data_IF_634392566346
#
_entry.id   IF_634392566346
#
_cell.length_a   1.000
_cell.length_b   1.000
_cell.length_c   1.000
_cell.angle_alpha   90.00
_cell.angle_beta   90.00
_cell.angle_gamma   90.00
#
_symmetry.space_group_name_H-M   'P 1'
#
loop_
_entity.id
_entity.type
_entity.pdbx_description
1 polymer ?
#
# COMPACT_ATOMS: atom_id res chain seq x y z
N UNK A 1 20.66 -57.43 -17.57
CA UNK A 1 20.79 -56.36 -18.07
C UNK A 1 19.35 -56.18 -17.82
N UNK A 2 19.48 -54.74 -16.92
CA UNK A 2 18.54 -53.88 -16.55
C UNK A 2 19.23 -52.78 -15.40
N UNK A 3 19.62 -52.05 -16.36
CA UNK A 3 20.31 -50.54 -16.00
C UNK A 3 20.00 -49.55 -16.76
N UNK A 4 18.32 -49.36 -17.32
CA UNK A 4 18.61 -48.07 -18.29
C UNK A 4 16.79 -47.13 -17.58
N UNK A 5 16.02 -47.50 -16.96
CA UNK A 5 15.08 -47.22 -16.06
C UNK A 5 15.19 -45.78 -15.31
N UNK A 6 16.19 -45.89 -14.48
CA UNK A 6 16.22 -44.38 -13.73
C UNK A 6 16.89 -43.43 -14.01
N UNK A 7 17.49 -43.11 -14.99
CA UNK A 7 17.53 -41.55 -15.83
C UNK A 7 16.52 -40.50 -16.34
N UNK A 8 15.47 -41.05 -16.42
CA UNK A 8 15.01 -39.97 -17.38
C UNK A 8 13.85 -39.68 -16.52
N UNK A 9 13.50 -40.13 -16.08
CA UNK A 9 12.11 -39.75 -14.30
C UNK A 9 12.74 -38.26 -13.90
N UNK A 10 13.86 -38.29 -13.34
CA UNK A 10 15.07 -37.10 -12.56
C UNK A 10 14.73 -35.64 -13.67
N UNK A 11 15.42 -35.96 -14.95
CA UNK A 11 15.14 -34.63 -15.81
C UNK A 11 14.02 -34.16 -15.66
N UNK A 12 12.84 -35.14 -16.09
CA UNK A 12 11.40 -34.41 -15.91
C UNK A 12 11.21 -33.66 -14.89
N UNK A 13 11.16 -33.78 -14.02
CA UNK A 13 11.38 -33.66 -12.55
C UNK A 13 12.06 -32.48 -12.44
N UNK A 14 12.96 -32.00 -12.72
CA UNK A 14 14.00 -31.14 -12.52
C UNK A 14 13.61 -30.11 -13.74
N UNK A 15 13.10 -30.41 -14.90
CA UNK A 15 11.93 -29.60 -15.81
C UNK A 15 10.70 -28.56 -15.49
N UNK A 16 10.15 -29.62 -14.80
CA UNK A 16 9.21 -29.60 -13.77
C UNK A 16 8.80 -28.17 -12.92
N UNK A 17 10.32 -28.50 -12.26
CA UNK A 17 10.51 -27.58 -11.16
C UNK A 17 10.89 -26.08 -11.97
N UNK A 18 12.03 -25.94 -12.70
CA UNK A 18 12.31 -24.62 -13.54
C UNK A 18 11.02 -23.87 -13.88
N UNK A 19 9.80 -24.65 -14.63
CA UNK A 19 8.33 -24.34 -15.28
C UNK A 19 7.75 -23.91 -13.91
N UNK A 20 8.09 -24.19 -12.87
CA UNK A 20 7.02 -23.60 -11.74
C UNK A 20 7.83 -22.39 -10.98
N UNK A 21 9.00 -22.19 -10.92
CA UNK A 21 9.35 -21.05 -10.46
C UNK A 21 8.87 -19.47 -11.31
N UNK A 22 8.56 -18.66 -10.48
CA UNK A 22 8.37 -17.23 -11.33
C UNK A 22 9.64 -16.76 -11.82
N UNK A 23 9.47 -16.15 -12.66
CA UNK A 23 10.92 -15.45 -13.48
C UNK A 23 10.90 -14.22 -12.60
N UNK A 24 12.51 -14.15 -12.57
CA UNK A 24 13.10 -13.17 -11.81
C UNK A 24 12.90 -11.94 -12.43
N UNK A 25 12.18 -11.17 -12.49
CA UNK A 25 11.73 -9.77 -12.50
C UNK A 25 12.39 -9.28 -12.10
N UNK A 26 13.18 -8.26 -12.31
CA UNK A 26 14.15 -7.34 -11.99
C UNK A 26 13.26 -5.86 -12.27
N UNK A 27 12.84 -5.23 -10.77
CA UNK A 27 12.30 -4.33 -10.45
C UNK A 27 12.99 -3.24 -11.34
N UNK A 28 12.52 -2.29 -12.04
CA UNK A 28 12.86 -1.15 -12.69
C UNK A 28 13.57 -0.14 -11.62
N UNK A 29 14.85 0.19 -11.94
CA UNK A 29 15.75 1.33 -10.49
C UNK A 29 14.92 2.61 -10.47
N UNK A 30 14.05 2.79 -9.71
CA UNK A 30 14.00 4.16 -9.73
C UNK A 30 14.18 4.83 -9.27
N UNK A 31 14.62 6.11 -9.87
CA UNK A 31 15.55 7.06 -9.84
C UNK A 31 14.52 8.48 -9.74
N UNK A 32 14.95 9.28 -8.66
CA UNK A 32 13.76 10.37 -8.04
C UNK A 32 14.40 12.28 -9.09
N UNK A 33 12.61 12.57 -9.24
CA UNK A 33 12.84 13.30 -10.48
C UNK A 33 12.27 14.31 -9.83
N UNK A 34 13.31 15.57 -10.33
CA UNK A 34 12.48 17.26 -9.84
C UNK A 34 11.10 17.57 -10.58
N UNK A 35 10.51 17.93 -9.23
CA UNK A 35 9.61 18.40 -8.91
C UNK A 35 8.61 18.96 -9.82
N UNK A 36 9.82 19.81 -10.47
CA UNK A 36 9.00 20.45 -12.20
C UNK A 36 8.03 19.97 -12.92
N UNK A 37 8.56 18.89 -13.28
CA UNK A 37 8.48 18.19 -14.32
C UNK A 37 6.95 17.58 -14.57
N UNK A 38 6.17 18.11 -13.36
CA UNK A 38 4.54 17.22 -13.29
C UNK A 38 3.51 18.53 -13.13
N UNK A 39 3.87 19.51 -13.11
CA UNK A 39 3.21 20.90 -12.92
C UNK A 39 1.71 21.55 -14.15
N UNK A 40 2.52 20.92 -15.23
CA UNK A 40 1.24 21.41 -16.21
C UNK A 40 0.42 20.26 -16.35
N UNK A 41 0.16 18.89 -15.71
CA UNK A 41 -0.81 18.02 -15.68
C UNK A 41 -1.74 18.10 -14.58
N UNK A 42 -2.03 19.03 -13.76
CA UNK A 42 -3.74 19.28 -13.21
C UNK A 42 -4.43 19.23 -13.92
N UNK A 43 -4.57 19.31 -15.35
CA UNK A 43 -6.12 19.07 -15.66
C UNK A 43 -5.68 17.98 -17.11
N UNK A 44 -6.64 17.19 -16.70
CA UNK A 44 -7.09 15.99 -17.93
C UNK A 44 -7.33 16.30 -18.74
N UNK A 45 -6.71 17.04 -19.89
CA UNK A 45 -7.09 17.10 -21.34
C UNK A 45 -7.66 16.00 -21.99
N UNK A 46 -7.78 15.06 -21.48
CA UNK A 46 -7.49 13.56 -22.66
C UNK A 46 -7.10 13.54 -23.69
N UNK A 47 -5.87 14.00 -23.65
CA UNK A 47 -4.87 13.83 -24.38
C UNK A 47 -3.63 12.85 -23.60
N UNK A 48 -3.79 11.91 -23.89
CA UNK A 48 -2.16 10.97 -23.38
C UNK A 48 -1.57 11.20 -24.19
N UNK A 49 0.19 11.93 -23.44
CA UNK A 49 1.49 11.45 -23.77
C UNK A 49 2.00 9.97 -24.09
N UNK A 50 3.19 9.85 -24.34
CA UNK A 50 3.81 9.17 -25.34
C UNK A 50 4.49 7.91 -23.70
N UNK A 51 4.17 8.09 -22.95
CA UNK A 51 4.10 7.26 -21.84
C UNK A 51 3.38 7.54 -20.60
N UNK A 52 2.25 7.42 -21.29
CA UNK A 52 0.76 7.30 -20.41
C UNK A 52 0.09 5.79 -20.39
N UNK A 53 -0.06 5.13 -19.78
CA UNK A 53 -0.67 3.78 -19.75
C UNK A 53 -2.22 4.20 -20.18
N UNK A 54 -2.31 3.91 -21.68
CA UNK A 54 -3.64 4.42 -22.18
C UNK A 54 -4.45 3.46 -21.23
N UNK A 55 -5.91 4.08 -21.68
CA UNK A 55 -7.59 3.29 -21.24
C UNK A 55 -7.53 2.23 -22.05
N UNK A 56 -8.00 1.11 -21.62
CA UNK A 56 -8.28 0.05 -22.68
C UNK A 56 -9.84 0.45 -23.62
N UNK A 57 -10.32 1.48 -23.11
CA UNK A 57 -11.24 2.23 -24.04
C UNK A 57 -10.65 3.42 -24.62
N UNK A 58 -10.08 3.48 -25.75
CA UNK A 58 -10.05 5.03 -26.00
C UNK A 58 -11.03 5.57 -26.94
N UNK A 59 -11.66 6.30 -25.82
CA UNK A 59 -12.81 6.98 -26.45
C UNK A 59 -11.99 8.91 -25.70
N UNK A 60 -11.65 9.66 -26.25
CA UNK A 60 -11.23 10.89 -25.97
C UNK A 60 -12.90 11.25 -25.75
N UNK A 61 -12.95 11.94 -24.48
CA UNK A 61 -13.92 12.96 -24.16
C UNK A 61 -13.86 13.94 -25.02
N UNK A 62 -14.38 13.43 -26.19
CA UNK A 62 -14.75 14.57 -27.53
C UNK A 62 -15.78 14.80 -27.31
N UNK A 63 -16.63 16.34 -26.87
CA UNK A 63 -17.21 17.13 -26.82
C UNK A 63 -18.20 16.71 -28.29
N UNK A 64 -18.97 16.05 -28.07
CA UNK A 64 -19.75 15.44 -29.34
C UNK A 64 -20.31 17.01 -29.79
N UNK A 65 -19.19 17.00 -31.50
CA UNK A 65 -19.20 18.65 -32.39
C UNK A 65 -21.04 18.56 -32.69
N UNK A 66 -21.61 19.40 -32.64
CA UNK A 66 -23.22 19.63 -32.16
C UNK A 66 -24.11 19.91 -31.18
N UNK A 67 -23.52 18.99 -30.23
CA UNK A 67 -24.33 18.96 -28.80
C UNK A 67 -24.22 20.07 -28.01
N UNK A 68 -23.36 20.89 -27.78
CA UNK A 68 -22.96 22.75 -27.34
C UNK A 68 -24.30 23.65 -27.73
N UNK A 69 -24.66 23.00 -28.97
CA UNK A 69 -25.75 24.02 -29.51
C UNK A 69 -27.47 23.59 -28.99
N UNK A 70 -27.56 23.97 -27.86
CA UNK A 70 -29.20 23.50 -27.82
C UNK A 70 -29.57 24.37 -26.12
N UNK A 71 -30.69 24.61 -26.20
CA UNK A 71 -31.34 24.70 -24.79
C UNK A 71 -31.39 23.89 -23.45
N UNK A 72 -30.61 22.43 -23.60
CA UNK A 72 -30.85 21.82 -22.86
C UNK A 72 -29.57 21.84 -21.81
N UNK A 73 -29.38 22.26 -21.41
CA UNK A 73 -28.27 22.64 -20.17
C UNK A 73 -28.25 21.13 -19.75
N UNK A 74 -26.75 20.59 -19.67
CA UNK A 74 -26.28 19.73 -18.94
C UNK A 74 -27.08 20.09 -17.34
N UNK A 75 -28.35 19.44 -17.56
CA UNK A 75 -29.10 19.96 -16.16
C UNK A 75 -28.47 19.48 -14.90
N UNK A 76 -28.35 20.56 -13.50
CA UNK A 76 -27.62 20.03 -12.34
C UNK A 76 -28.59 18.69 -12.04
N UNK A 77 -29.96 18.65 -12.72
CA UNK A 77 -30.48 16.94 -11.73
C UNK A 77 -30.11 16.34 -13.09
N UNK A 78 -28.97 16.19 -14.30
CA UNK A 78 -28.72 15.22 -14.91
C UNK A 78 -28.47 13.80 -14.10
N UNK A 79 -29.11 12.90 -14.12
CA UNK A 79 -28.77 11.59 -13.30
C UNK A 79 -28.04 11.80 -11.98
N UNK A 80 -28.19 11.60 -11.28
CA UNK A 80 -27.45 12.21 -9.79
C UNK A 80 -26.12 10.29 -9.74
N UNK A 81 -25.09 10.45 -10.18
CA UNK A 81 -24.38 9.26 -10.13
C UNK A 81 -24.66 8.47 -8.82
N UNK A 82 -25.44 7.76 -8.70
CA UNK A 82 -25.93 6.97 -7.23
C UNK A 82 -24.21 6.10 -7.12
N UNK A 83 -23.37 5.81 -7.82
CA UNK A 83 -22.35 5.12 -7.23
C UNK A 83 -21.32 6.21 -6.72
N UNK A 84 -20.31 5.97 -5.08
CA UNK A 84 -20.47 6.57 -4.57
C UNK A 84 -18.69 6.97 -5.38
N UNK A 85 -18.08 5.51 -5.42
CA UNK A 85 -16.81 6.03 -6.53
C UNK A 85 -16.63 6.49 -7.47
N UNK A 86 -17.79 6.88 -7.83
CA UNK A 86 -17.46 8.30 -8.88
C UNK A 86 -18.37 9.40 -8.79
N UNK A 87 -18.51 9.74 -7.88
CA UNK A 87 -18.78 10.70 -7.51
C UNK A 87 -17.73 11.99 -7.99
N UNK A 88 -18.46 13.28 -8.72
CA UNK A 88 -17.39 14.46 -8.70
C UNK A 88 -16.82 15.19 -7.58
N UNK A 89 -17.63 14.87 -6.47
CA UNK A 89 -17.43 15.39 -5.03
C UNK A 89 -17.60 14.22 -4.11
N UNK A 90 -16.63 13.63 -3.39
CA UNK A 90 -17.13 12.36 -2.18
C UNK A 90 -17.91 12.81 -1.20
N UNK A 91 -17.72 14.16 -0.63
CA UNK A 91 -18.42 15.12 -0.06
C UNK A 91 -19.96 15.16 -0.06
N UNK A 92 -20.32 15.27 -1.24
CA UNK A 92 -21.80 15.47 -1.38
C UNK A 92 -22.46 14.92 -1.07
N UNK A 93 -23.44 15.85 0.17
CA UNK A 93 -24.07 15.43 1.13
C UNK A 93 -23.88 15.81 2.67
N UNK A 94 -22.32 15.95 3.21
CA UNK A 94 -22.14 16.39 4.30
C UNK A 94 -22.27 17.83 4.27
N UNK A 95 -22.96 17.60 5.80
CA UNK A 95 -23.10 19.00 6.45
C UNK A 95 -21.97 19.74 6.89
N UNK A 96 -21.69 20.68 6.51
CA UNK A 96 -20.62 22.05 6.96
C UNK A 96 -19.06 20.94 6.23
N UNK A 97 -18.98 20.34 5.98
CA UNK A 97 -17.69 20.24 4.87
C UNK A 97 -16.66 21.12 4.84
N UNK A 98 -16.80 22.15 4.19
CA UNK A 98 -15.97 23.34 3.77
C UNK A 98 -15.41 23.90 5.59
N UNK A 99 -16.28 23.67 6.39
CA UNK A 99 -15.58 24.46 7.57
C UNK A 99 -14.97 23.22 8.57
N UNK A 100 -14.84 22.10 7.91
CA UNK A 100 -14.15 20.94 8.84
C UNK A 100 -12.95 20.21 8.33
N UNK A 101 -11.59 19.71 9.17
CA UNK A 101 -10.74 19.17 8.27
C UNK A 101 -10.74 17.83 7.87
N UNK A 102 -9.89 17.32 7.15
CA UNK A 102 -9.97 15.92 6.92
C UNK A 102 -10.12 14.45 8.23
N UNK A 103 -9.05 15.17 9.25
CA UNK A 103 -9.10 14.13 10.22
C UNK A 103 -10.10 14.34 11.38
N UNK A 104 -11.10 15.35 11.18
CA UNK A 104 -12.33 15.13 12.09
C UNK A 104 -13.47 13.88 11.70
N UNK A 105 -13.27 13.64 10.27
CA UNK A 105 -14.24 12.40 10.09
C UNK A 105 -12.81 11.09 9.18
N UNK A 106 -12.11 11.34 9.28
CA UNK A 106 -10.93 10.17 8.52
C UNK A 106 -9.76 9.99 9.96
N UNK A 107 -9.98 9.64 10.81
CA UNK A 107 -9.20 9.99 11.92
C UNK A 107 -8.05 8.15 11.58
N UNK A 108 -8.76 7.38 11.06
CA UNK A 108 -7.78 6.35 10.86
C UNK A 108 -7.05 6.52 9.72
N UNK A 109 -7.24 7.39 8.76
CA UNK A 109 -6.11 7.18 7.84
C UNK A 109 -5.15 8.38 8.18
N UNK A 110 -5.03 9.29 9.30
CA UNK A 110 -3.87 10.20 9.64
C UNK A 110 -2.41 9.65 9.91
N UNK A 111 -2.46 8.34 10.19
CA UNK A 111 -1.01 7.61 10.30
C UNK A 111 -0.65 6.65 9.46
N UNK A 112 -0.32 7.42 8.25
CA UNK A 112 0.25 7.00 7.05
C UNK A 112 1.46 7.71 7.02
N UNK A 113 2.54 6.68 6.41
CA UNK A 113 4.39 7.41 6.00
C UNK A 113 3.97 8.19 5.80
N UNK A 114 3.29 8.98 4.79
CA UNK A 114 3.63 10.29 3.85
C UNK A 114 3.06 11.48 5.19
N UNK A 115 2.13 11.55 5.79
CA UNK A 115 1.45 12.32 6.33
C UNK A 115 2.36 12.27 7.90
N UNK A 116 2.57 11.19 8.47
CA UNK A 116 3.79 11.03 9.82
C UNK A 116 5.18 11.92 9.52
N UNK A 117 6.10 10.87 8.72
CA UNK A 117 7.38 10.91 7.96
C UNK A 117 7.38 12.29 7.20
N UNK A 118 6.81 12.48 6.04
CA UNK A 118 7.46 12.91 4.74
C UNK A 118 6.39 14.50 5.19
N UNK A 119 5.77 14.59 6.28
CA UNK A 119 5.07 16.04 6.42
C UNK A 119 3.88 16.18 4.98
N UNK A 120 3.68 15.51 4.55
CA UNK A 120 2.58 15.62 2.95
C UNK A 120 0.89 15.65 3.76
N UNK A 121 0.31 16.71 3.53
CA UNK A 121 -0.93 16.99 3.56
C UNK A 121 -1.39 16.62 2.46
N UNK A 122 -3.68 15.74 2.83
CA UNK A 122 -3.95 14.58 2.27
C UNK A 122 -4.60 15.42 0.83
N UNK A 123 -3.99 16.69 0.57
CA UNK A 123 -4.76 17.40 -0.59
C UNK A 123 -3.53 17.49 -1.50
N UNK A 124 -2.19 16.95 -1.24
CA UNK A 124 -0.94 16.47 -2.24
C UNK A 124 -1.31 15.61 -2.93
N UNK A 125 -2.16 14.90 -1.87
CA UNK A 125 -2.40 13.37 -3.20
C UNK A 125 -4.00 13.01 -3.72
N UNK A 126 -4.57 14.00 -3.28
CA UNK A 126 -6.20 13.82 -3.03
C UNK A 126 -6.45 15.05 -3.72
N UNK A 127 -5.77 15.85 -4.26
CA UNK A 127 -6.41 17.79 -5.10
C UNK A 127 -7.10 18.47 -4.21
N UNK A 128 -7.44 19.08 -4.71
CA UNK A 128 -8.27 20.20 -4.36
C UNK A 128 -9.87 20.02 -4.07
N UNK A 129 -10.50 21.12 -3.60
CA UNK A 129 -12.20 20.95 -3.95
C UNK A 129 -12.86 21.48 -4.88
N UNK A 130 -13.46 20.63 -5.41
CA UNK A 130 -13.90 19.34 -5.22
C UNK A 130 -13.09 18.04 -4.68
N UNK A 131 -13.86 17.11 -4.06
CA UNK A 131 -12.43 16.20 -4.08
C UNK A 131 -13.08 15.27 -4.60
N UNK A 132 -12.67 14.99 -5.76
CA UNK A 132 -13.15 13.32 -6.79
C UNK A 132 -12.97 12.21 -6.02
N UNK A 133 -14.12 11.42 -6.14
CA UNK A 133 -14.12 10.21 -5.80
C UNK A 133 -12.89 8.91 -6.56
N UNK A 134 -12.41 7.96 -5.79
CA UNK A 134 -11.55 6.98 -6.74
C UNK A 134 -11.49 6.95 -8.02
N UNK A 135 -12.34 6.34 -7.87
CA UNK A 135 -13.02 6.19 -10.05
C UNK A 135 -13.39 7.43 -11.19
N UNK A 136 -13.43 8.07 -10.30
CA UNK A 136 -13.93 9.81 -10.79
C UNK A 136 -12.75 10.04 -12.05
N UNK A 137 -13.16 10.60 -12.81
CA UNK A 137 -12.32 10.87 -14.05
C UNK A 137 -11.11 12.21 -13.80
N UNK A 138 -11.74 13.36 -12.60
CA UNK A 138 -11.04 14.19 -12.03
C UNK A 138 -10.03 13.59 -10.28
N UNK A 139 -10.03 12.45 -9.82
CA UNK A 139 -9.67 12.09 -9.26
C UNK A 139 -7.97 12.49 -9.39
N UNK A 140 -7.37 12.69 -8.54
CA UNK A 140 -5.87 12.94 -8.61
C UNK A 140 -5.34 10.83 -8.66
N UNK A 141 -5.94 10.57 -7.93
CA UNK A 141 -5.55 9.07 -6.86
C UNK A 141 -6.66 8.00 -8.20
N UNK A 142 -6.85 8.60 -9.31
CA UNK A 142 -7.37 7.36 -10.33
C UNK A 142 -6.99 6.35 -10.16
N UNK A 143 -6.87 5.14 -10.01
CA UNK A 143 -5.89 4.02 -10.50
C UNK A 143 -5.52 4.01 -11.87
N UNK A 144 -6.04 4.48 -12.82
CA UNK A 144 -5.42 4.33 -14.18
C UNK A 144 -3.76 5.22 -13.95
N UNK A 145 -4.10 6.64 -13.31
CA UNK A 145 -3.30 7.70 -13.41
C UNK A 145 -2.13 7.89 -11.94
N UNK A 146 -2.88 7.77 -11.07
CA UNK A 146 -1.99 8.08 -9.45
C UNK A 146 -0.55 7.79 -9.44
N UNK A 147 -0.05 7.21 -10.59
CA UNK A 147 1.25 7.00 -10.53
C UNK A 147 1.90 8.00 -11.09
N UNK A 148 1.27 8.74 -12.17
CA UNK A 148 2.11 9.66 -13.11
C UNK A 148 1.62 10.89 -12.58
N UNK A 149 0.45 11.03 -11.66
CA UNK A 149 -0.08 12.16 -11.58
C UNK A 149 0.01 11.94 -10.37
N UNK A 150 0.53 11.88 -8.89
CA UNK A 150 0.78 11.63 -7.67
C UNK A 150 2.05 11.31 -7.26
N UNK A 151 2.20 9.77 -7.83
CA UNK A 151 3.35 9.06 -6.92
C UNK A 151 4.42 9.97 -7.73
N UNK A 152 5.02 9.70 -8.75
CA UNK A 152 5.53 10.38 -9.66
C UNK A 152 6.52 11.99 -9.26
N UNK A 153 5.25 12.72 -8.61
CA UNK A 153 5.92 14.13 -8.12
C UNK A 153 6.89 14.02 -6.66
N UNK A 154 7.04 12.74 -6.55
CA UNK A 154 7.83 12.65 -5.54
C UNK A 154 8.67 11.10 -6.15
N UNK A 155 8.56 10.43 -6.20
CA UNK A 155 9.11 8.76 -6.68
C UNK A 155 9.24 8.97 -8.15
N UNK A 156 10.54 9.49 -9.01
CA UNK A 156 10.53 9.49 -10.69
C UNK A 156 10.41 7.46 -10.95
N UNK A 157 10.01 7.52 -12.08
CA UNK A 157 9.60 6.36 -13.02
C UNK A 157 8.45 5.63 -12.10
N UNK A 158 7.80 6.30 -10.86
CA UNK A 158 6.94 5.54 -10.30
C UNK A 158 6.03 4.94 -11.35
N UNK A 159 5.62 3.32 -11.33
CA UNK A 159 5.41 2.42 -12.38
C UNK A 159 4.04 2.33 -11.78
N UNK A 160 2.84 1.54 -12.90
CA UNK A 160 1.34 1.49 -12.20
C UNK A 160 1.57 0.41 -10.97
N UNK A 161 2.44 -0.42 -11.29
CA UNK A 161 2.81 -1.52 -10.15
C UNK A 161 3.41 -0.74 -8.46
N UNK A 162 4.32 0.12 -8.72
CA UNK A 162 4.81 0.75 -7.58
C UNK A 162 3.51 1.62 -6.90
N UNK A 163 2.52 2.50 -7.73
CA UNK A 163 1.04 3.17 -7.21
C UNK A 163 0.10 2.39 -6.86
N UNK A 164 0.19 0.67 -7.13
CA UNK A 164 -0.58 -0.03 -6.34
C UNK A 164 -0.46 -0.26 -4.62
N UNK A 165 -0.08 0.16 -4.45
CA UNK A 165 0.39 0.49 -2.69
C UNK A 165 -0.69 0.87 -2.17
N UNK A 166 -0.61 0.54 -0.99
CA UNK A 166 -2.28 0.81 -0.24
C UNK A 166 -1.42 1.61 0.50
N UNK A 167 -1.84 3.24 0.66
CA UNK A 167 -1.34 4.38 1.67
C UNK A 167 -2.12 4.04 2.18
N UNK A 168 -3.03 4.19 2.34
CA UNK A 168 -3.68 4.26 3.98
C UNK A 168 -3.73 2.84 4.44
N UNK A 169 -2.94 2.16 5.40
CA UNK A 169 -2.65 1.18 5.75
C UNK A 169 -3.82 0.58 6.87
N UNK A 170 -4.47 -0.35 6.69
CA UNK A 170 -5.70 -0.58 8.18
C UNK A 170 -4.87 -0.97 8.96
N UNK A 171 -5.36 -0.88 10.23
CA UNK A 171 -4.30 -1.68 11.41
C UNK A 171 -4.80 -3.32 11.23
N UNK A 172 -3.11 -4.13 11.01
CA UNK A 172 -3.38 -5.49 11.17
C UNK A 172 -4.42 -5.92 11.96
N UNK A 173 -4.17 -5.68 13.45
CA UNK A 173 -4.76 -6.49 14.38
C UNK A 173 -6.12 -6.50 14.29
N UNK A 174 -6.96 -5.37 13.87
CA UNK A 174 -8.25 -4.92 13.73
C UNK A 174 -8.93 -6.58 12.64
N UNK A 175 -10.15 -6.50 13.81
CA UNK A 175 -10.94 -7.77 13.22
C UNK A 175 -11.68 -7.13 11.87
N UNK A 176 -11.74 -5.80 11.42
CA UNK A 176 -12.41 -5.27 10.60
C UNK A 176 -11.68 -5.43 9.08
N UNK A 177 -9.71 -5.74 9.79
CA UNK A 177 -9.10 -6.04 8.31
C UNK A 177 -9.07 -7.14 8.42
N UNK A 178 -9.64 -8.00 8.68
CA UNK A 178 -10.06 -9.83 8.13
C UNK A 178 -10.74 -9.49 6.61
N UNK A 179 -11.71 -8.85 6.78
CA UNK A 179 -12.29 -8.81 5.66
C UNK A 179 -12.16 -8.14 4.30
N UNK A 180 -11.01 -7.36 4.97
CA UNK A 180 -10.64 -6.11 3.46
C UNK A 180 -9.35 -6.93 3.24
N UNK A 181 -8.32 -7.10 3.67
CA UNK A 181 -6.98 -7.69 3.51
C UNK A 181 -6.96 -8.69 4.53
N UNK A 182 -7.21 -9.92 4.10
CA UNK A 182 -7.05 -11.07 5.17
C UNK A 182 -5.48 -11.89 4.94
N UNK A 183 -4.94 -11.76 4.29
CA UNK A 183 -3.33 -11.90 4.39
C UNK A 183 -2.30 -11.11 5.16
N UNK A 184 -3.02 -9.51 5.15
CA UNK A 184 -2.30 -8.95 6.30
C UNK A 184 -2.56 -9.54 7.54
N UNK A 185 -3.97 -9.26 7.60
CA UNK A 185 -4.80 -10.10 9.41
C UNK A 185 -2.99 -11.45 9.77
N UNK A 186 -3.72 -12.47 8.55
CA UNK A 186 -3.20 -14.03 9.09
C UNK A 186 -1.33 -13.71 9.27
N UNK A 187 -1.00 -12.85 8.67
CA UNK A 187 0.51 -12.81 8.77
C UNK A 187 0.99 -11.91 9.55
N UNK A 188 0.08 -10.72 10.12
CA UNK A 188 0.14 -10.14 11.67
C UNK A 188 0.12 -11.32 12.85
N UNK A 189 -0.76 -11.56 12.25
CA UNK A 189 -1.02 -12.93 13.57
C UNK A 189 0.14 -13.99 14.22
N UNK A 190 0.71 -14.44 12.97
CA UNK A 190 1.67 -15.48 12.78
C UNK A 190 2.86 -15.33 13.18
N UNK A 191 2.83 -13.76 12.97
CA UNK A 191 4.26 -13.24 13.03
C UNK A 191 4.13 -13.03 14.66
N UNK A 192 3.21 -12.03 15.41
CA UNK A 192 2.55 -12.02 16.70
C UNK A 192 2.95 -13.38 17.49
N UNK A 193 2.15 -14.63 17.24
CA UNK A 193 2.22 -16.06 17.61
C UNK A 193 3.90 -16.55 18.05
N UNK A 194 4.67 -16.34 16.75
CA UNK A 194 6.00 -16.58 16.82
C UNK A 194 6.88 -16.04 17.67
N UNK A 195 6.43 -14.59 17.78
CA UNK A 195 7.56 -13.90 19.28
C UNK A 195 6.44 -13.81 20.62
N UNK A 196 5.64 -14.12 20.76
CA UNK A 196 5.14 -15.03 22.13
C UNK A 196 5.68 -15.90 22.18
N UNK A 197 5.49 -17.27 21.07
CA UNK A 197 5.97 -18.32 21.10
C UNK A 197 7.84 -18.12 22.33
N UNK A 198 8.64 -17.60 21.13
CA UNK A 198 10.18 -17.39 21.25
C UNK A 198 9.85 -16.71 22.72
N UNK A 199 9.40 -15.99 23.23
CA UNK A 199 9.91 -15.47 24.00
C UNK A 199 9.23 -16.21 25.58
N UNK A 200 7.94 -16.99 25.26
CA UNK A 200 7.69 -18.02 26.19
C UNK A 200 8.66 -18.97 26.30
N UNK A 201 9.38 -19.67 25.83
CA UNK A 201 10.14 -20.17 25.78
C UNK A 201 11.41 -19.80 26.41
N UNK A 202 12.11 -18.92 25.76
CA UNK A 202 13.46 -18.52 26.03
C UNK A 202 13.52 -17.63 27.04
N UNK A 203 12.45 -16.56 27.62
CA UNK A 203 12.53 -16.34 28.72
C UNK A 203 12.72 -16.61 30.00
N UNK A 204 11.97 -17.87 30.25
CA UNK A 204 11.57 -19.01 31.72
C UNK A 204 13.31 -19.50 31.46
N UNK A 205 13.43 -19.63 30.30
CA UNK A 205 15.25 -20.80 30.47
C UNK A 205 15.90 -19.87 30.75
N UNK A 206 16.28 -18.76 30.13
CA UNK A 206 17.32 -17.80 30.18
C UNK A 206 17.32 -17.60 31.61
N UNK A 207 15.94 -17.43 32.78
CA UNK A 207 15.60 -16.79 33.90
C UNK A 207 16.29 -17.99 34.84
N UNK A 208 15.64 -19.00 34.30
CA UNK A 208 15.97 -19.87 35.32
C UNK A 208 17.38 -20.45 35.53
N UNK A 209 18.58 -20.38 34.44
CA UNK A 209 19.66 -20.02 34.51
C UNK A 209 20.25 -19.09 34.61
N UNK A 210 20.14 -18.11 34.84
CA UNK A 210 20.24 -16.89 35.66
C UNK A 210 20.14 -16.82 37.15
N UNK A 211 18.91 -17.78 37.54
CA UNK A 211 18.67 -17.92 39.02
C UNK A 211 19.75 -18.77 39.38
N UNK A 212 20.15 -20.01 39.34
CA UNK A 212 20.99 -21.21 39.21
C UNK A 212 22.13 -20.39 39.67
N UNK A 213 22.94 -19.63 38.52
CA UNK A 213 24.24 -19.31 38.56
C UNK A 213 24.28 -18.11 39.67
N UNK A 214 23.07 -17.48 39.84
CA UNK A 214 23.11 -16.27 41.08
C UNK A 214 23.11 -17.45 42.42
N UNK A 215 22.19 -18.56 42.74
CA UNK A 215 22.33 -19.44 43.82
C UNK A 215 23.83 -20.18 43.98
N UNK A 216 24.43 -20.53 42.90
CA UNK A 216 25.51 -21.11 43.04
C UNK A 216 27.02 -19.83 43.34
N UNK A 217 26.68 -18.79 43.03
CA UNK A 217 27.94 -17.98 43.56
C UNK A 217 27.78 -17.57 44.82
N UNK A 218 26.79 -17.61 45.46
CA UNK A 218 26.49 -17.62 46.68
C UNK A 218 27.25 -18.50 47.95
N UNK A 219 26.70 -20.01 47.16
CA UNK A 219 27.34 -20.54 47.98
C UNK A 219 29.13 -20.96 47.87
N UNK A 220 29.10 -20.41 46.69
CA UNK A 220 30.84 -20.16 47.20
C UNK A 220 31.81 -19.40 47.70
N UNK A 221 31.35 -18.03 47.51
CA UNK A 221 31.58 -17.06 48.74
C UNK A 221 31.31 -17.19 50.13
N UNK A 222 30.47 -18.39 50.79
CA UNK A 222 30.28 -18.58 51.75
C UNK A 222 31.52 -19.74 52.18
N UNK A 223 31.41 -20.47 51.53
CA UNK A 223 32.46 -21.83 51.53
C UNK A 223 33.95 -21.28 51.60
N UNK A 224 34.61 -20.31 51.03
CA UNK A 224 35.67 -19.57 50.69
C UNK A 224 36.49 -19.37 52.01
N UNK A 225 37.03 -20.00 53.24
CA UNK A 225 37.58 -20.12 54.27
C UNK A 225 38.85 -19.02 53.80
N UNK A 226 39.08 -17.51 54.65
CA UNK A 226 40.42 -16.78 54.44
C UNK A 226 41.27 -17.71 55.21
N UNK A 227 42.18 -18.53 54.21
CA UNK A 227 43.49 -19.26 54.29
C UNK A 227 44.17 -17.38 53.77
N UNK A 228 45.05 -17.00 54.30
CA UNK A 228 46.49 -16.36 54.22
C UNK A 228 46.66 -15.45 55.95
N UNK A 229 47.73 -15.83 56.45
CA UNK A 229 48.43 -14.62 57.07
C UNK A 229 48.10 -15.32 58.97
#
# INVERSE_FOLDING_TARGET
MNRFICSTTSALGIIAALLLFPEITYSAEEVASALRRYKEREVSTGYYEEYEVLPRHQRPMVGVPGVQRGIFPYSPSAARVRIRTRLADSHQGIKFYKRRRCEDCHVKETKDIHTIRANLTCRQCHGGEPIASIEHYYSSMNPIRRHAAVCSKCHEGASASFASYVVHTPNPAMAATKKTFPVLFYAFWIMVGVAVGTFVVFLPHTALWGIRELFAAKEKTTSEPKQHG
#
